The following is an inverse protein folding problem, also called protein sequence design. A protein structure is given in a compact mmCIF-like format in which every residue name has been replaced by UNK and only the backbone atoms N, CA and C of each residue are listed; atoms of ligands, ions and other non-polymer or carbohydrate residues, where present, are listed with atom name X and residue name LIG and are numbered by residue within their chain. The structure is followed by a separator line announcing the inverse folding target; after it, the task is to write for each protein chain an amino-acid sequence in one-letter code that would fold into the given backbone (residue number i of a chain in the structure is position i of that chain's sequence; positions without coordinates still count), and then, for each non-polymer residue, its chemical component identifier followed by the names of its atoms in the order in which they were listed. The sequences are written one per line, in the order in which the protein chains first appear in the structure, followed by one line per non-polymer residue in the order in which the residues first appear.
data_IF_800434315134
#
_entry.id   IF_800434315134
#
_cell.length_a   1.000
_cell.length_b   1.000
_cell.length_c   1.000
_cell.angle_alpha   90.00
_cell.angle_beta   90.00
_cell.angle_gamma   90.00
#
_symmetry.space_group_name_H-M   'P 1'
#
loop_
_entity.id
_entity.type
_entity.pdbx_description
1 polymer ?
#
# COMPACT_ATOMS: atom_id res chain seq x y z
N UNK A 1 4.68 11.57 -15.06
CA UNK A 1 4.82 10.31 -14.85
C UNK A 1 4.56 11.21 -13.18
N UNK A 2 3.22 10.79 -12.64
CA UNK A 2 3.11 11.27 -11.10
C UNK A 2 4.45 10.66 -9.85
N UNK A 3 4.69 11.49 -9.12
CA UNK A 3 5.59 11.62 -8.26
C UNK A 3 5.25 9.99 -7.57
N UNK A 4 6.55 9.35 -7.03
CA UNK A 4 5.96 8.21 -6.27
C UNK A 4 5.13 8.32 -4.74
N UNK A 5 4.62 7.28 -4.81
CA UNK A 5 3.53 6.98 -3.73
C UNK A 5 4.33 6.28 -2.33
N UNK A 6 4.03 7.30 -1.26
CA UNK A 6 4.84 6.79 -0.06
C UNK A 6 4.38 5.26 0.79
N UNK A 7 4.63 4.81 1.47
CA UNK A 7 4.29 4.03 2.22
C UNK A 7 4.08 4.86 3.54
N UNK A 8 2.58 5.22 3.87
CA UNK A 8 2.62 6.16 5.32
C UNK A 8 2.38 6.43 6.15
N UNK A 9 1.49 5.34 6.72
CA UNK A 9 1.90 4.59 8.13
C UNK A 9 1.60 3.20 8.37
N UNK A 10 2.44 2.89 9.58
CA UNK A 10 2.07 1.61 10.02
C UNK A 10 1.53 2.29 11.93
N UNK A 11 0.26 1.96 12.26
CA UNK A 11 -0.68 1.91 13.60
C UNK A 11 0.49 1.77 14.39
N UNK A 12 1.38 2.39 15.39
CA UNK A 12 1.81 2.22 16.65
C UNK A 12 1.61 0.89 17.72
N UNK A 13 0.21 0.09 17.13
CA UNK A 13 -0.47 -0.98 17.81
C UNK A 13 0.02 -2.09 16.90
N UNK A 14 0.70 -1.98 15.84
CA UNK A 14 1.01 -3.03 14.60
C UNK A 14 2.65 -3.37 14.45
N UNK A 15 3.10 -1.60 14.79
CA UNK A 15 4.55 -1.52 14.29
C UNK A 15 5.97 -2.06 15.54
N UNK A 16 5.93 -2.85 15.74
CA UNK A 16 6.60 -3.79 17.06
C UNK A 16 6.12 -5.10 16.76
N UNK A 17 5.21 -5.61 15.58
CA UNK A 17 4.53 -6.88 15.74
C UNK A 17 6.23 -7.50 14.79
N UNK A 18 6.50 -8.62 15.53
CA UNK A 18 7.94 -9.13 14.81
C UNK A 18 7.43 -10.12 14.19
N UNK A 19 8.41 -10.21 12.82
CA UNK A 19 8.15 -11.50 11.72
C UNK A 19 9.11 -12.66 12.12
N UNK A 20 8.65 -13.64 12.30
CA UNK A 20 9.04 -14.75 12.19
C UNK A 20 9.46 -15.65 10.89
N UNK A 21 10.43 -14.94 10.38
CA UNK A 21 11.24 -15.73 8.94
C UNK A 21 11.40 -16.98 9.10
N UNK A 22 11.69 -17.49 10.25
CA UNK A 22 12.09 -18.94 10.29
C UNK A 22 11.29 -20.01 9.34
N UNK A 23 9.53 -19.14 9.93
CA UNK A 23 8.61 -19.89 9.59
C UNK A 23 8.04 -19.76 8.20
N UNK A 24 8.40 -18.74 7.06
CA UNK A 24 8.44 -18.41 5.90
C UNK A 24 9.01 -18.98 5.35
N UNK A 25 8.36 -19.57 3.80
CA UNK A 25 8.84 -20.22 2.75
C UNK A 25 10.06 -19.33 2.71
N UNK A 26 11.25 -19.98 1.98
CA UNK A 26 12.76 -20.16 1.30
C UNK A 26 12.22 -19.08 -0.18
N UNK A 27 11.83 -19.13 -0.98
CA UNK A 27 10.94 -18.57 -2.31
C UNK A 27 10.54 -17.47 -2.14
N UNK A 28 9.80 -17.35 -0.75
CA UNK A 28 9.28 -15.91 -0.78
C UNK A 28 10.41 -15.20 0.37
N UNK A 29 11.52 -15.77 0.92
CA UNK A 29 12.26 -15.18 1.47
C UNK A 29 13.61 -14.27 0.23
N UNK A 30 13.98 -15.48 -0.59
CA UNK A 30 14.79 -15.21 -1.66
C UNK A 30 14.15 -13.61 -2.46
N UNK A 31 12.74 -14.02 -2.82
CA UNK A 31 11.58 -13.24 -3.57
C UNK A 31 11.94 -11.65 -3.05
N UNK A 32 11.76 -11.74 -1.47
CA UNK A 32 11.71 -9.84 -1.12
C UNK A 32 13.06 -9.57 -1.17
N UNK A 33 14.13 -10.66 -1.02
CA UNK A 33 15.60 -10.06 -0.90
C UNK A 33 16.09 -9.48 -2.35
N UNK A 34 15.77 -10.15 -3.13
CA UNK A 34 16.13 -10.24 -4.61
C UNK A 34 15.67 -8.77 -5.17
N UNK A 35 14.37 -8.36 -4.71
CA UNK A 35 13.24 -7.49 -5.94
C UNK A 35 13.60 -5.90 -3.91
N UNK A 36 13.49 -6.20 -3.27
CA UNK A 36 13.67 -5.26 -2.35
C UNK A 36 14.59 -5.09 -1.05
N UNK A 37 15.33 -6.18 -1.14
CA UNK A 37 16.78 -6.76 -0.32
C UNK A 37 17.89 -5.83 -0.73
N UNK A 38 17.59 -5.26 -2.22
CA UNK A 38 18.98 -4.65 -2.76
C UNK A 38 19.37 -3.29 -2.17
N UNK A 39 20.12 -2.72 -1.53
CA UNK A 39 20.75 -1.47 -1.60
C UNK A 39 21.24 -0.60 -2.93
N UNK A 40 20.38 0.12 -3.51
CA UNK A 40 20.52 0.42 -5.07
C UNK A 40 21.80 1.75 -4.59
N UNK A 41 21.79 2.07 -3.18
CA UNK A 41 22.51 3.11 -2.48
C UNK A 41 24.46 2.45 -3.10
N UNK A 42 24.07 1.01 -2.56
CA UNK A 42 25.65 0.30 -2.91
C UNK A 42 26.03 0.12 -4.21
N UNK A 43 26.94 0.88 -4.87
CA UNK A 43 27.55 0.66 -6.45
C UNK A 43 27.81 -0.63 -7.15
N UNK A 44 28.04 -1.33 -6.12
CA UNK A 44 28.58 -2.98 -5.81
C UNK A 44 27.18 -3.86 -6.70
N UNK A 45 25.87 -3.52 -5.95
CA UNK A 45 24.80 -4.08 -5.27
C UNK A 45 24.91 -5.72 -4.84
N UNK A 46 26.07 -5.39 -4.19
CA UNK A 46 26.71 -6.78 -3.39
C UNK A 46 26.18 -6.89 -2.22
N UNK A 47 25.54 -5.81 -1.55
CA UNK A 47 24.88 -6.10 -0.12
C UNK A 47 23.57 -6.18 -0.26
N UNK A 48 23.06 -6.92 -0.03
CA UNK A 48 21.46 -7.40 0.31
C UNK A 48 21.35 -6.82 1.72
N UNK A 49 20.18 -6.33 1.81
CA UNK A 49 19.48 -5.46 3.54
C UNK A 49 19.07 -6.47 4.38
N UNK A 50 19.47 -6.61 5.34
CA UNK A 50 18.63 -8.02 6.31
C UNK A 50 17.41 -7.89 6.18
N UNK A 51 16.49 -9.10 6.36
CA UNK A 51 14.97 -9.33 6.28
C UNK A 51 15.18 -8.86 7.30
N UNK A 52 13.48 -7.87 7.42
CA UNK A 52 12.86 -6.47 8.32
C UNK A 52 12.41 -7.48 9.41
N UNK A 53 12.95 -7.02 10.35
CA UNK A 53 12.23 -8.05 12.06
C UNK A 53 11.03 -8.04 12.43
N UNK A 54 10.25 -6.65 12.16
CA UNK A 54 9.00 -5.97 12.39
C UNK A 54 7.84 -5.51 11.34
N UNK A 55 6.69 -5.48 11.47
CA UNK A 55 6.23 -5.16 10.43
C UNK A 55 6.28 -3.80 10.09
N UNK A 56 6.72 -3.06 11.14
CA UNK A 56 7.54 -0.97 10.54
C UNK A 56 8.63 -1.34 9.59
N UNK A 57 9.41 -2.21 9.87
CA UNK A 57 10.90 -2.41 9.16
C UNK A 57 10.32 -3.26 7.86
N UNK A 58 9.50 -3.98 7.68
CA UNK A 58 9.01 -4.53 6.09
C UNK A 58 8.22 -3.23 5.81
N UNK A 59 7.40 -2.55 6.55
CA UNK A 59 6.94 -1.30 5.69
C UNK A 59 7.71 -0.48 5.02
N UNK A 60 9.08 -0.02 6.06
CA UNK A 60 10.03 0.74 5.25
C UNK A 60 10.66 -0.08 4.63
N UNK A 61 10.78 -0.97 4.60
CA UNK A 61 11.62 -2.21 3.29
C UNK A 61 10.99 -1.79 1.64
N UNK A 62 9.24 -1.76 2.28
CA UNK A 62 8.96 -1.89 0.62
C UNK A 62 8.22 -0.22 0.21
N UNK A 63 8.42 0.75 1.33
CA UNK A 63 7.88 1.89 0.72
C UNK A 63 8.84 2.84 0.21
N UNK A 64 10.42 2.41 -0.23
CA UNK A 64 11.03 2.79 -1.18
C UNK A 64 10.72 2.49 -2.76
N UNK A 65 9.78 1.36 -2.69
CA UNK A 65 9.68 0.50 -3.69
C UNK A 65 8.25 1.39 -4.64
N UNK A 66 8.46 2.21 -6.00
CA UNK A 66 7.28 2.55 -6.57
C UNK A 66 6.25 1.41 -6.72
N UNK A 67 5.27 0.99 -5.54
CA UNK A 67 4.51 -0.22 -4.99
C UNK A 67 2.89 0.20 -6.19
N UNK A 68 3.11 0.21 -7.74
CA UNK A 68 2.45 -0.64 -8.36
C UNK A 68 1.01 -0.09 -8.09
N UNK A 69 -0.08 0.13 -9.50
CA UNK A 69 -1.51 0.19 -9.15
C UNK A 69 -2.07 -1.33 -9.40
N UNK A 70 -1.22 -2.42 -9.24
CA UNK A 70 -1.32 -3.53 -9.77
C UNK A 70 -0.39 -4.67 -8.80
N UNK A 71 -1.20 -4.79 -7.35
CA UNK A 71 -0.50 -5.79 -6.51
C UNK A 71 0.25 -7.15 -7.12
N UNK A 72 1.07 -7.58 -7.89
CA UNK A 72 1.87 -8.10 -8.14
C UNK A 72 1.90 -10.13 -7.74
N UNK A 73 1.40 -10.90 -8.49
CA UNK A 73 0.93 -12.01 -7.52
C UNK A 73 2.11 -12.47 -6.46
N UNK A 74 3.41 -12.23 -7.15
CA UNK A 74 4.14 -12.27 -6.03
C UNK A 74 4.17 -11.90 -4.47
N UNK A 75 4.28 -10.37 -4.72
CA UNK A 75 3.94 -9.63 -3.56
C UNK A 75 2.72 -10.13 -3.01
N UNK A 76 1.67 -10.60 -3.65
CA UNK A 76 0.31 -10.96 -3.03
C UNK A 76 0.86 -12.49 -1.95
N UNK A 77 1.56 -13.63 -2.76
CA UNK A 77 2.07 -14.66 -2.39
C UNK A 77 2.86 -14.29 -1.03
N UNK A 78 3.68 -13.21 -1.37
CA UNK A 78 5.05 -13.00 -0.20
C UNK A 78 3.77 -12.80 1.26
N UNK A 79 3.52 -11.75 0.80
CA UNK A 79 1.96 -11.22 1.88
C UNK A 79 1.39 -12.28 2.65
N UNK A 80 0.56 -13.57 1.77
CA UNK A 80 -0.41 -14.28 2.65
C UNK A 80 0.85 -15.17 3.44
N UNK A 81 1.99 -15.17 3.18
CA UNK A 81 2.80 -16.18 3.28
C UNK A 81 3.45 -15.33 4.79
N UNK A 82 3.62 -14.19 4.73
CA UNK A 82 3.99 -13.78 6.15
C UNK A 82 2.45 -13.52 7.24
N UNK A 83 1.58 -13.55 6.35
CA UNK A 83 0.14 -13.77 7.30
C UNK A 83 0.13 -14.65 7.80
N UNK A 84 0.23 -15.68 6.85
CA UNK A 84 0.10 -17.13 7.39
C UNK A 84 0.77 -18.25 8.39
N UNK A 85 2.31 -17.66 7.81
CA UNK A 85 3.71 -18.26 8.81
C UNK A 85 5.04 -17.40 9.26
N UNK A 86 4.70 -16.53 9.00
CA UNK A 86 5.59 -15.45 9.56
C UNK A 86 4.76 -14.23 10.60
N UNK A 87 3.15 -14.77 10.80
CA UNK A 87 3.15 -13.87 11.90
C UNK A 87 2.94 -14.63 12.87
N UNK A 88 2.98 -14.72 14.22
CA UNK A 88 2.20 -15.68 15.08
C UNK A 88 0.90 -15.60 15.21
N UNK A 89 -0.12 -16.83 15.47
CA UNK A 89 -0.94 -16.92 15.53
C UNK A 89 -1.46 -15.89 16.60
N UNK A 90 -1.41 -14.63 17.07
CA UNK A 90 -2.11 -14.37 18.35
C UNK A 90 -2.64 -15.04 19.31
N UNK A 91 -1.81 -15.74 20.10
CA UNK A 91 -2.27 -16.65 20.75
C UNK A 91 -4.03 -17.24 21.19
N UNK A 92 -4.23 -17.88 20.00
CA UNK A 92 -5.85 -19.11 19.67
C UNK A 92 -6.49 -18.51 20.87
N UNK A 93 -7.22 -16.93 20.86
CA UNK A 93 -8.03 -16.40 21.60
C UNK A 93 -9.18 -17.28 21.26
N UNK A 94 -10.04 -17.58 22.68
CA UNK A 94 -10.74 -18.23 22.32
C UNK A 94 -12.02 -18.23 21.71
N UNK A 95 -12.88 -18.53 20.69
CA UNK A 95 -13.95 -19.09 19.54
C UNK A 95 -14.73 -17.83 19.91
N UNK A 96 -15.02 -17.50 21.35
CA UNK A 96 -16.03 -16.33 21.53
C UNK A 96 -15.48 -14.49 22.02
N UNK A 97 -13.77 -14.67 22.17
CA UNK A 97 -13.81 -13.04 21.92
C UNK A 97 -13.40 -12.56 20.89
N UNK A 98 -13.44 -11.53 20.34
CA UNK A 98 -13.77 -10.55 19.57
C UNK A 98 -12.29 -10.65 18.79
N UNK A 99 -11.69 -11.05 17.59
CA UNK A 99 -11.00 -11.05 16.46
C UNK A 99 -10.01 -9.46 16.77
N UNK A 100 -9.06 -9.88 17.36
CA UNK A 100 -7.88 -8.62 17.59
C UNK A 100 -7.56 -8.26 16.25
N UNK A 101 -7.79 -6.91 15.58
CA UNK A 101 -7.45 -6.59 14.26
C UNK A 101 -6.04 -7.33 13.96
N UNK A 102 -5.37 -7.86 13.01
CA UNK A 102 -3.92 -8.22 12.21
C UNK A 102 -3.40 -7.44 12.09
N UNK A 103 -1.91 -7.52 11.92
CA UNK A 103 -1.29 -5.86 11.89
C UNK A 103 -1.41 -5.93 10.38
N UNK A 104 -1.44 -4.35 9.97
CA UNK A 104 -2.15 -3.57 9.15
C UNK A 104 -0.86 -2.09 8.55
N UNK A 105 -1.31 -1.82 7.60
CA UNK A 105 -0.17 -0.32 7.19
C UNK A 105 -1.13 -0.43 6.07
N UNK A 106 -0.61 1.24 5.55
CA UNK A 106 -1.24 2.08 4.64
C UNK A 106 0.06 2.96 4.04
N UNK A 107 -0.33 2.85 2.83
CA UNK A 107 0.38 3.33 1.65
C UNK A 107 -0.62 4.13 0.76
N UNK A 108 -0.15 5.53 -0.17
CA UNK A 108 -0.55 5.88 -1.34
C UNK A 108 -0.49 4.76 -2.61
N UNK A 109 -1.69 5.18 -2.98
CA UNK A 109 -1.51 4.85 -4.58
C UNK A 109 -2.71 5.66 -5.12
N UNK A 110 -2.26 6.90 -6.53
CA UNK A 110 -2.77 7.57 -7.00
C UNK A 110 -3.46 8.48 -5.92
N UNK A 111 -5.03 8.80 -6.41
CA UNK A 111 -5.51 9.78 -5.20
C UNK A 111 -6.45 9.22 -4.24
N UNK A 112 -5.59 7.51 -3.71
CA UNK A 112 -6.41 6.64 -2.83
C UNK A 112 -5.64 6.38 -1.78
N UNK A 113 -5.67 6.01 -0.96
CA UNK A 113 -5.16 5.30 0.42
C UNK A 113 -5.67 3.91 0.40
N UNK A 114 -5.03 3.21 0.09
CA UNK A 114 -4.78 1.47 0.48
C UNK A 114 -3.84 1.10 1.82
N UNK A 115 -4.96 0.12 2.15
CA UNK A 115 -4.82 -0.50 3.30
C UNK A 115 -4.81 -2.15 2.93
N UNK A 116 -3.57 -2.95 3.98
CA UNK A 116 -3.18 -4.21 4.27
C UNK A 116 -3.24 -4.69 5.71
N UNK A 117 -4.18 -5.49 5.78
CA UNK A 117 -4.52 -5.94 7.02
C UNK A 117 -4.55 -7.52 6.65
N UNK A 118 -3.06 -7.74 7.66
CA UNK A 118 -3.19 -9.51 7.85
C UNK A 118 -3.77 -10.10 8.30
N UNK A 119 -4.21 -11.51 8.29
CA UNK A 119 -4.98 -12.37 9.16
C UNK A 119 -3.41 -13.21 10.29
N UNK A 120 -3.33 -13.17 10.90
CA UNK A 120 -1.98 -13.92 11.68
C UNK A 120 -2.39 -15.26 11.77
N UNK A 121 -1.62 -16.37 11.62
CA UNK A 121 -2.12 -17.82 11.27
C UNK A 121 -3.08 -18.48 9.85
N UNK A 122 -3.57 -17.67 9.28
CA UNK A 122 -4.29 -17.86 8.41
C UNK A 122 -3.79 -17.33 6.84
N UNK A 123 -3.45 -18.18 5.88
CA UNK A 123 -2.99 -17.92 4.65
C UNK A 123 -4.47 -16.39 3.95
N UNK A 124 -4.39 -15.54 4.37
CA UNK A 124 -5.54 -14.46 3.70
C UNK A 124 -5.40 -13.26 4.22
N UNK A 125 -5.73 -12.20 4.05
CA UNK A 125 -5.79 -10.87 4.18
C UNK A 125 -7.00 -10.00 3.50
N UNK A 126 -6.77 -8.79 4.58
CA UNK A 126 -7.68 -7.83 3.50
C UNK A 126 -7.22 -6.78 3.00
N UNK A 127 -7.29 -6.45 2.17
CA UNK A 127 -6.93 -5.26 0.94
C UNK A 127 -7.87 -3.99 0.86
N UNK A 128 -7.85 -2.74 0.72
CA UNK A 128 -8.29 -2.30 0.40
C UNK A 128 -8.34 -0.53 0.31
N UNK A 129 -9.45 0.21 -0.45
CA UNK A 129 -8.46 1.41 -0.61
C UNK A 129 -9.86 2.51 -0.24
N UNK A 130 -9.01 3.97 0.02
CA UNK A 130 -9.95 4.95 0.20
C UNK A 130 -10.84 5.53 -0.82
N UNK A 131 -12.19 5.78 -0.77
CA UNK A 131 -12.41 7.08 -1.85
C UNK A 131 -11.56 8.39 -1.85
N UNK A 132 -11.49 8.79 -3.43
CA UNK A 132 -10.44 9.34 -3.89
C UNK A 132 -10.35 10.64 -3.12
N UNK A 133 -8.68 10.74 -2.30
CA UNK A 133 -8.74 12.34 -1.47
C UNK A 133 -8.79 13.28 -2.37
N UNK A 134 -9.27 14.41 -2.27
CA UNK A 134 -9.32 15.46 -3.25
C UNK A 134 -7.92 15.88 -3.59
N UNK A 135 -7.51 15.86 -4.74
CA UNK A 135 -6.25 16.72 -5.27
C UNK A 135 -6.41 18.36 -4.73
N UNK A 136 -5.58 18.92 -3.87
CA UNK A 136 -5.39 20.39 -3.75
C UNK A 136 -5.00 20.65 -5.02
N UNK A 137 -5.95 21.37 -5.99
CA UNK A 137 -5.22 21.98 -6.85
C UNK A 137 -4.69 22.76 -6.84
N UNK A 138 -3.13 23.58 -7.56
CA UNK A 138 -2.21 24.49 -7.20
C UNK A 138 -2.92 25.85 -7.82
N UNK A 139 -3.93 26.24 -7.94
CA UNK A 139 -5.08 27.21 -9.19
C UNK A 139 -5.51 27.83 -8.18
N UNK A 140 -6.02 27.42 -6.52
CA UNK A 140 -7.08 28.13 -5.72
C UNK A 140 -5.79 29.49 -4.63
N UNK A 141 -4.52 28.97 -4.29
CA UNK A 141 -3.71 29.69 -3.23
C UNK A 141 -2.94 31.13 -4.02
N UNK A 142 -2.99 31.24 -5.50
CA UNK A 142 -2.35 32.21 -5.62
C UNK A 142 -3.38 33.86 -5.94
N UNK A 143 -4.31 33.93 -5.24
CA UNK A 143 -5.24 34.99 -5.36
C UNK A 143 -5.19 35.91 -4.25
N UNK A 144 -4.02 35.65 -3.20
CA UNK A 144 -3.85 36.29 -2.38
C UNK A 144 -2.73 37.04 -1.76
N UNK A 145 -1.83 37.10 -2.70
CA UNK A 145 -0.80 37.99 -2.35
C UNK A 145 -0.51 39.52 -3.71
N UNK A 146 -0.82 40.25 -2.78
CA UNK A 146 -1.01 41.37 -3.64
C UNK A 146 0.48 42.50 -4.14
N UNK A 147 0.19 43.02 -5.43
CA UNK A 147 1.47 43.81 -6.26
C UNK A 147 2.46 44.21 -5.02
N UNK A 148 3.85 43.58 -5.12
CA UNK A 148 5.01 44.17 -5.23
C UNK A 148 6.07 43.73 -5.99
N UNK A 149 6.58 45.27 -5.95
CA UNK A 149 7.54 45.50 -7.31
C UNK A 149 8.58 44.87 -7.76
N UNK A 150 8.51 44.29 -9.36
CA UNK A 150 9.74 43.32 -9.79
C UNK A 150 11.02 44.46 -8.87
N UNK A 151 12.33 44.11 -8.45
CA UNK A 151 13.74 44.17 -9.09
C UNK A 151 14.47 43.24 -8.34
N UNK A 152 15.01 42.31 -9.14
CA UNK A 152 16.17 41.64 -9.20
C UNK A 152 16.43 40.88 -7.79
N UNK A 153 15.98 39.56 -7.77
CA UNK A 153 16.99 38.18 -7.33
C UNK A 153 16.96 37.04 -7.76
N UNK A 154 18.27 36.93 -8.04
CA UNK A 154 19.17 35.26 -8.07
C UNK A 154 18.66 34.28 -8.36
N UNK A 155 18.89 33.46 -9.06
CA UNK A 155 18.37 31.76 -9.23
C UNK A 155 18.69 31.29 -8.10
N UNK A 156 18.05 31.16 -7.35
CA UNK A 156 17.28 30.53 -5.68
C UNK A 156 16.36 29.92 -5.47
N UNK A 157 16.09 28.67 -5.55
CA UNK A 157 15.25 27.68 -4.36
C UNK A 157 14.14 27.20 -5.32
N UNK A 158 13.90 26.74 -6.28
CA UNK A 158 12.73 26.24 -6.91
C UNK A 158 12.59 24.89 -6.09
N UNK A 159 13.72 23.89 -5.74
CA UNK A 159 14.07 22.85 -5.27
C UNK A 159 13.45 23.03 -3.60
N UNK A 160 12.96 23.96 -2.71
CA UNK A 160 12.44 24.04 -1.70
C UNK A 160 10.83 23.85 -1.44
N UNK A 161 10.14 24.51 -2.31
CA UNK A 161 8.70 24.50 -2.78
C UNK A 161 7.61 23.42 -2.72
N UNK A 162 8.62 22.16 -3.60
CA UNK A 162 8.08 20.70 -3.92
C UNK A 162 7.90 20.15 -2.88
N UNK A 163 8.96 20.54 -1.92
CA UNK A 163 9.35 19.77 -0.68
C UNK A 163 8.37 19.71 0.52
N UNK A 164 7.68 21.17 0.84
CA UNK A 164 6.65 21.68 1.71
C UNK A 164 5.40 21.02 1.11
N UNK A 165 4.96 21.05 -0.27
CA UNK A 165 3.80 20.59 -0.55
C UNK A 165 3.88 18.65 -0.23
N UNK A 166 4.84 18.33 -0.73
CA UNK A 166 4.96 16.59 -0.18
C UNK A 166 4.34 16.45 1.06
N UNK A 167 5.12 17.06 2.01
CA UNK A 167 4.94 17.44 3.14
C UNK A 167 3.62 17.66 3.58
N UNK A 168 2.92 18.21 3.37
CA UNK A 168 1.30 18.38 2.89
C UNK A 168 0.13 17.39 2.57
N UNK A 169 1.23 16.80 2.16
CA UNK A 169 -0.19 15.94 1.03
C UNK A 169 0.07 14.87 1.76
N UNK A 170 1.81 13.99 2.39
CA UNK A 170 1.98 13.08 3.25
C UNK A 170 1.29 13.56 4.86
N UNK A 171 1.09 14.46 5.08
CA UNK A 171 0.04 14.75 6.04
C UNK A 171 -1.41 15.04 6.14
N UNK A 172 -2.23 14.95 5.07
CA UNK A 172 -3.41 14.94 4.40
C UNK A 172 -3.50 13.09 4.77
N UNK A 173 -2.58 12.52 4.01
CA UNK A 173 -3.05 11.28 3.59
C UNK A 173 -2.52 10.45 5.26
N UNK A 174 -2.14 10.71 5.72
CA UNK A 174 -1.60 9.93 6.94
C UNK A 174 -3.24 10.69 7.94
N UNK A 175 -3.31 11.72 7.74
CA UNK A 175 -4.71 12.14 8.49
C UNK A 175 -6.09 11.41 8.25
N UNK A 176 -6.10 10.65 7.04
CA UNK A 176 -7.13 9.85 6.20
C UNK A 176 -6.57 8.92 6.95
N UNK A 177 -5.74 7.52 6.84
CA UNK A 177 -5.42 6.54 7.72
C UNK A 177 -5.48 6.14 8.74
N UNK A 178 -5.17 7.43 9.62
CA UNK A 178 -5.32 7.67 11.15
C UNK A 178 -7.14 7.62 11.40
N UNK A 179 -7.82 8.17 10.97
CA UNK A 179 -9.65 8.22 10.91
C UNK A 179 -9.99 7.27 10.51
N UNK A 180 -9.10 6.43 9.94
CA UNK A 180 -9.84 5.09 9.41
C UNK A 180 -9.42 4.33 10.23
N UNK A 181 -8.54 4.07 10.35
CA UNK A 181 -7.82 2.57 11.23
C UNK A 181 -8.59 2.50 12.22
N UNK A 182 -9.27 3.73 13.58
CA UNK A 182 -10.34 2.65 14.25
C UNK A 182 -11.40 2.04 13.90
N UNK A 183 -11.73 2.78 12.99
CA UNK A 183 -13.42 2.28 12.36
C UNK A 183 -13.17 0.86 11.83
N UNK A 184 -12.23 0.74 10.73
CA UNK A 184 -11.67 -0.49 10.59
C UNK A 184 -11.14 -1.58 11.62
N UNK A 185 -10.69 -1.25 13.06
CA UNK A 185 -10.59 -2.15 14.13
C UNK A 185 -11.98 -2.29 14.69
N UNK A 186 -12.89 -1.13 14.88
CA UNK A 186 -14.43 -1.74 15.26
C UNK A 186 -15.42 -2.37 14.20
N UNK A 187 -14.91 -2.51 13.47
CA UNK A 187 -15.65 -2.96 12.14
C UNK A 187 -15.21 -4.83 11.94
N UNK A 188 -14.10 -4.89 12.04
CA UNK A 188 -13.11 -6.20 12.43
C UNK A 188 -13.30 -6.72 13.66
N UNK A 189 -13.81 -6.18 14.58
CA UNK A 189 -13.97 -6.75 15.94
C UNK A 189 -15.58 -6.95 16.14
N UNK A 190 -16.72 -6.40 15.57
CA UNK A 190 -18.12 -6.48 15.52
C UNK A 190 -18.27 -7.84 14.98
N UNK A 191 -17.38 -7.93 13.54
CA UNK A 191 -18.29 -8.54 12.54
C UNK A 191 -17.36 -10.01 12.46
N UNK A 192 -16.18 -9.94 12.84
CA UNK A 192 -15.03 -10.18 12.63
C UNK A 192 -14.51 -10.55 11.04
N UNK A 193 -13.20 -11.13 10.79
CA UNK A 193 -13.32 -11.18 9.26
C UNK A 193 -14.08 -11.86 8.01
N UNK A 194 -14.47 -12.83 8.49
CA UNK A 194 -15.67 -13.25 7.63
C UNK A 194 -16.56 -12.64 7.25
N UNK A 195 -17.38 -11.16 7.27
CA UNK A 195 -17.92 -10.24 6.93
C UNK A 195 -17.15 -9.00 6.30
N UNK A 196 -16.04 -9.28 6.40
CA UNK A 196 -15.36 -8.21 5.39
C UNK A 196 -14.96 -8.83 4.21
N UNK A 197 -14.93 -10.11 3.90
CA UNK A 197 -14.23 -10.70 3.10
C UNK A 197 -15.42 -10.91 1.80
N UNK A 198 -16.94 -10.81 2.58
CA UNK A 198 -18.46 -10.61 2.32
C UNK A 198 -19.23 -9.28 1.68
N UNK A 199 -18.61 -8.38 2.45
CA UNK A 199 -19.10 -6.93 2.21
C UNK A 199 -17.91 -6.49 1.19
N UNK A 200 -18.02 -6.00 -0.44
CA UNK A 200 -17.47 -5.01 -1.03
C UNK A 200 -17.04 -3.80 -0.34
N UNK A 201 -17.21 -3.73 0.98
CA UNK A 201 -16.91 -2.44 2.04
C UNK A 201 -16.27 -2.03 3.05
N UNK A 202 -14.94 -2.57 3.82
CA UNK A 202 -15.15 -2.36 4.89
C UNK A 202 -14.50 -0.91 5.86
N UNK A 203 -15.62 -0.09 6.84
CA UNK A 203 -15.45 0.87 7.67
C UNK A 203 -15.80 2.07 5.91
N UNK A 204 -17.06 2.11 5.04
CA UNK A 204 -16.75 2.62 4.19
C UNK A 204 -16.16 2.51 2.79
N UNK A 205 -14.83 2.40 3.16
CA UNK A 205 -13.69 1.79 2.32
C UNK A 205 -14.22 0.47 0.91
N UNK A 206 -13.51 0.61 -0.13
CA UNK A 206 -13.61 -0.42 -0.72
C UNK A 206 -12.68 -1.64 -0.24
N UNK A 207 -13.24 -2.63 -0.04
CA UNK A 207 -12.69 -3.78 0.48
C UNK A 207 -12.66 -4.92 -0.40
N UNK A 208 -11.32 -5.92 -0.27
CA UNK A 208 -11.13 -7.10 -1.47
C UNK A 208 -10.35 -8.00 -0.14
N UNK A 209 -10.21 -9.56 -0.51
CA UNK A 209 -9.62 -10.28 -0.32
C UNK A 209 -8.21 -10.12 -0.78
N UNK A 210 -6.98 -10.25 -0.12
CA UNK A 210 -5.53 -10.39 -0.51
C UNK A 210 -5.81 -11.86 -1.63
N UNK A 211 -6.49 -12.85 -1.15
CA UNK A 211 -6.49 -13.86 -1.95
C UNK A 211 -7.53 -13.28 -3.89
N UNK A 212 -8.29 -12.42 -3.12
CA UNK A 212 -9.18 -12.15 -5.27
C UNK A 212 -7.94 -11.32 -5.29
N UNK A 213 -7.17 -10.83 -4.66
CA UNK A 213 -6.09 -9.72 -5.13
C UNK A 213 -5.10 -10.33 -6.30
N UNK A 214 -4.66 -11.31 -5.40
CA UNK A 214 -3.59 -12.06 -6.26
C UNK A 214 -4.19 -13.01 -7.34
N UNK A 215 -5.88 -13.24 -7.26
CA UNK A 215 -6.28 -13.77 -8.31
C UNK A 215 -6.45 -12.87 -10.10
N UNK A 216 -6.78 -11.93 -9.43
CA UNK A 216 -7.11 -10.46 -10.02
C UNK A 216 -5.60 -10.00 -10.83
N UNK A 217 -4.54 -10.31 -10.03
CA UNK A 217 -3.28 -10.11 -10.37
C UNK A 217 -2.52 -11.01 -11.32
N UNK A 218 -2.81 -12.38 -11.04
CA UNK A 218 -2.74 -13.29 -11.65
C UNK A 218 -3.05 -13.62 -13.26
N UNK A 219 -4.54 -13.34 -13.21
CA UNK A 219 -5.34 -12.78 -14.38
C UNK A 219 -4.43 -11.89 -15.03
N UNK A 220 -4.50 -10.13 -15.03
CA UNK A 220 -3.58 -9.83 -15.49
C UNK A 220 -2.30 -9.95 -16.12
N UNK A 221 -1.21 -10.70 -15.61
CA UNK A 221 -0.11 -10.82 -15.93
C UNK A 221 -0.28 -12.19 -16.57
N UNK A 222 -1.47 -12.77 -17.24
CA UNK A 222 -1.24 -13.70 -18.20
C UNK A 222 -2.19 -12.95 -19.20
N UNK A 223 -2.87 -12.24 -19.00
CA UNK A 223 -3.52 -11.25 -20.12
C UNK A 223 -2.29 -10.38 -20.81
N UNK A 224 -1.32 -9.68 -19.84
CA UNK A 224 -0.24 -9.02 -20.06
C UNK A 224 0.65 -9.96 -21.50
N UNK A 225 1.06 -10.93 -20.90
CA UNK A 225 1.29 -12.56 -21.43
C UNK A 225 0.85 -12.41 -22.88
N UNK A 226 0.03 -12.08 -23.55
CA UNK A 226 -0.78 -12.15 -24.84
C UNK A 226 -0.30 -11.34 -25.31
N UNK A 227 -0.70 -11.80 -26.71
CA UNK A 227 -0.07 -10.88 -28.37
C UNK A 227 -0.93 -9.00 -28.35
N UNK A 228 -0.75 -8.54 -28.51
CA UNK A 228 -1.00 -6.90 -28.41
C UNK A 228 -2.78 -6.99 -29.39
N UNK A 229 -2.51 -7.65 -29.92
CA UNK A 229 -4.10 -8.31 -31.13
C UNK A 229 -5.01 -8.96 -30.27
N UNK A 230 -4.63 -10.03 -29.54
CA UNK A 230 -5.21 -10.72 -28.96
C UNK A 230 -6.51 -9.66 -27.75
N UNK A 231 -8.11 -10.23 -28.01
CA UNK A 231 -9.07 -9.95 -27.47
C UNK A 231 -9.34 -9.58 -26.01
N UNK A 232 -8.82 -10.46 -25.09
CA UNK A 232 -8.38 -10.10 -24.12
C UNK A 232 -7.52 -9.03 -23.84
N UNK A 233 -5.99 -8.72 -24.26
CA UNK A 233 -5.30 -7.51 -23.72
C UNK A 233 -5.87 -6.37 -24.76
N UNK A 234 -6.59 -6.52 -25.53
CA UNK A 234 -7.06 -5.24 -26.24
C UNK A 234 -8.19 -4.72 -24.94
N UNK A 235 -9.34 -5.78 -24.92
CA UNK A 235 -10.28 -5.19 -23.74
C UNK A 235 -9.52 -4.93 -22.48
N UNK A 236 -8.46 -5.44 -21.90
CA UNK A 236 -8.04 -5.15 -20.48
C UNK A 236 -7.48 -3.41 -20.65
N UNK A 237 -6.72 -3.34 -21.84
CA UNK A 237 -6.13 -1.77 -22.16
C UNK A 237 -6.85 -1.08 -22.58
N UNK A 238 -8.41 -1.04 -22.69
CA UNK A 238 -9.13 -0.43 -22.85
C UNK A 238 -10.03 -0.32 -21.56
N UNK A 239 -10.03 -1.08 -21.07
CA UNK A 239 -10.85 -0.78 -19.63
C UNK A 239 -9.64 0.11 -18.53
N UNK A 240 -8.49 -0.33 -18.70
CA UNK A 240 -7.72 0.29 -17.68
C UNK A 240 -7.26 1.89 -18.15
N UNK A 241 -7.55 2.18 -19.92
CA UNK A 241 -7.10 2.91 -20.26
C UNK A 241 -8.87 4.30 -20.12
N UNK A 242 -10.25 3.25 -20.07
CA UNK A 242 -11.31 4.62 -19.94
C UNK A 242 -11.38 4.37 -18.19
N UNK A 243 -10.97 3.56 -17.33
CA UNK A 243 -10.91 3.95 -16.04
C UNK A 243 -9.26 5.01 -15.96
N UNK A 244 -8.55 5.42 -16.59
CA UNK A 244 -7.45 6.36 -16.07
C UNK A 244 -8.19 8.00 -16.95
N UNK A 245 -9.15 7.59 -17.96
CA UNK A 245 -10.00 8.51 -18.43
C UNK A 245 -11.31 9.23 -17.44
N UNK A 246 -11.54 8.29 -16.58
CA UNK A 246 -12.39 8.90 -15.23
C UNK A 246 -11.77 9.02 -14.10
N UNK A 247 -10.42 9.08 -13.94
CA UNK A 247 -9.96 9.24 -13.01
C UNK A 247 -8.83 10.90 -13.18
N UNK A 248 -8.78 11.05 -14.35
CA UNK A 248 -8.67 12.54 -14.61
C UNK A 248 -9.43 13.41 -14.87
#
# INVERSE_FOLDING_TARGET
MGDPSYFRLVPASCATVPIDWTKVPEASKKFLLDDWGTDWSDPKMEKKRPLPATIEDFAKMVHSSKFFGYMHPKLCTLLLDISEFGLAAQAKIPVNCLQIPGPRFYMKYLSCVWFVMFLPGERDGITGCSPKVPEVSWEEEEDKEEEKDKEDKEDKDEDEEDEEENKKQVARDKAVAEEFDPRLCEEIERWGTLRAQVNKRVADWEGFTLKSSLQDAQMSEAIMGLPRDHPAFRSMMTNAMSSLKSMS
#
